data_IF_434872202190
#
_entry.id   IF_434872202190
#
_cell.length_a   1.000
_cell.length_b   1.000
_cell.length_c   1.000
_cell.angle_alpha   90.00
_cell.angle_beta   90.00
_cell.angle_gamma   90.00
#
_symmetry.space_group_name_H-M   'P 1'
#
loop_
_entity.id
_entity.type
_entity.pdbx_description
1 polymer ?
#
# COMPACT_ATOMS: atom_id res chain seq x y z
N UNK A 1 -31.74 -11.55 -5.98
CA UNK A 1 -31.18 -10.25 -5.33
C UNK A 1 -31.10 -9.15 -6.37
N UNK A 2 -30.67 -8.03 -5.08
CA UNK A 2 -32.03 -6.99 -5.90
C UNK A 2 -30.76 -6.10 -6.65
N UNK A 3 -29.90 -6.10 -7.44
CA UNK A 3 -29.08 -5.60 -8.29
C UNK A 3 -28.61 -3.72 -7.83
N UNK A 4 -29.84 -2.97 -7.51
CA UNK A 4 -29.46 -1.56 -7.12
C UNK A 4 -29.16 -2.15 -6.00
N UNK A 5 -29.20 -2.47 -4.67
CA UNK A 5 -28.81 -2.24 -3.77
C UNK A 5 -27.67 -2.78 -4.00
N UNK A 6 -27.03 -4.09 -4.51
CA UNK A 6 -25.40 -3.71 -4.86
C UNK A 6 -24.84 -2.95 -5.73
N UNK A 7 -25.44 -2.20 -6.12
CA UNK A 7 -24.52 -1.20 -6.95
C UNK A 7 -24.85 -0.30 -5.82
N UNK A 8 -25.42 -0.01 -5.12
CA UNK A 8 -25.56 1.45 -4.19
C UNK A 8 -24.76 1.40 -2.86
N UNK A 9 -23.82 0.16 -2.83
CA UNK A 9 -22.89 -0.19 -1.63
C UNK A 9 -21.33 -0.22 -2.07
N UNK A 10 -21.77 -0.40 -3.93
CA UNK A 10 -20.41 -0.52 -4.28
C UNK A 10 -19.51 0.66 -4.29
N UNK A 11 -18.33 0.22 -3.35
CA UNK A 11 -16.79 1.16 -3.48
C UNK A 11 -15.88 1.29 -4.38
N UNK A 12 -16.29 1.80 -5.80
CA UNK A 12 -15.48 1.97 -6.85
C UNK A 12 -13.88 2.25 -6.55
N UNK A 13 -13.34 2.58 -5.55
CA UNK A 13 -12.07 3.27 -4.95
C UNK A 13 -11.30 1.85 -4.34
N UNK A 14 -11.97 0.72 -3.22
CA UNK A 14 -12.00 -0.36 -2.83
C UNK A 14 -11.99 -1.52 -3.84
N UNK A 15 -12.90 -1.84 -5.02
CA UNK A 15 -12.88 -2.77 -6.10
C UNK A 15 -11.67 -2.56 -6.75
N UNK A 16 -11.24 -1.29 -7.81
CA UNK A 16 -10.31 -0.61 -8.08
C UNK A 16 -8.56 -1.08 -7.65
N UNK A 17 -8.47 -1.19 -6.28
CA UNK A 17 -7.62 -1.77 -5.56
C UNK A 17 -7.54 -3.16 -5.69
N UNK A 18 -8.77 -3.92 -4.88
CA UNK A 18 -8.30 -5.44 -5.29
C UNK A 18 -8.60 -6.23 -6.68
N UNK A 19 -8.89 -5.55 -7.69
CA UNK A 19 -9.07 -6.06 -8.70
C UNK A 19 -7.27 -5.89 -9.23
N UNK A 20 -6.81 -4.61 -8.88
CA UNK A 20 -5.22 -4.49 -9.23
C UNK A 20 -3.85 -5.40 -8.56
N UNK A 21 -4.71 -5.74 -6.70
CA UNK A 21 -3.97 -6.39 -5.98
C UNK A 21 -4.04 -8.55 -6.97
N UNK A 22 -5.29 -8.73 -7.11
CA UNK A 22 -5.74 -9.78 -7.36
C UNK A 22 -4.89 -10.19 -8.69
N UNK A 23 -5.16 -9.01 -9.88
CA UNK A 23 -4.49 -9.15 -11.22
C UNK A 23 -2.34 -9.62 -11.06
N UNK A 24 -2.23 -8.29 -10.21
CA UNK A 24 -1.18 -8.65 -9.60
C UNK A 24 -0.40 -10.13 -9.26
N UNK A 25 -1.33 -10.52 -8.04
CA UNK A 25 -0.98 -11.91 -7.22
C UNK A 25 -1.15 -13.37 -8.30
N UNK A 26 -1.98 -13.24 -9.69
CA UNK A 26 -2.46 -14.11 -10.52
C UNK A 26 -0.68 -13.96 -11.30
N UNK A 27 -0.78 -13.24 -11.78
CA UNK A 27 0.41 -12.54 -13.13
C UNK A 27 1.74 -13.06 -12.00
N UNK A 28 2.16 -12.57 -10.78
CA UNK A 28 3.25 -12.77 -10.07
C UNK A 28 3.40 -14.33 -10.01
N UNK A 29 2.21 -15.00 -9.47
CA UNK A 29 2.15 -16.82 -9.26
C UNK A 29 2.58 -17.37 -10.84
N UNK A 30 1.96 -16.80 -11.92
CA UNK A 30 2.03 -17.63 -13.13
C UNK A 30 3.73 -17.27 -13.43
N UNK A 31 4.40 -16.47 -13.14
CA UNK A 31 5.81 -16.11 -13.67
C UNK A 31 6.23 -16.98 -12.69
N UNK A 32 6.37 -16.93 -11.21
CA UNK A 32 6.95 -18.04 -10.53
C UNK A 32 6.75 -19.22 -10.90
N UNK A 33 5.90 -20.08 -11.29
CA UNK A 33 5.13 -21.20 -11.67
C UNK A 33 6.14 -21.48 -13.28
N UNK A 34 6.69 -20.31 -13.63
CA UNK A 34 7.01 -20.79 -14.82
C UNK A 34 6.24 -21.18 -15.89
N UNK A 35 5.09 -20.39 -16.11
CA UNK A 35 3.68 -20.07 -16.94
C UNK A 35 3.80 -19.23 -17.67
N UNK A 36 4.38 -17.85 -17.66
CA UNK A 36 5.16 -16.74 -18.30
C UNK A 36 5.89 -16.35 -18.78
N UNK A 37 6.58 -16.11 -19.49
CA UNK A 37 7.50 -15.28 -20.11
C UNK A 37 7.98 -13.79 -19.70
N UNK A 38 6.61 -13.22 -19.28
CA UNK A 38 6.78 -11.82 -19.13
C UNK A 38 7.97 -11.45 -18.11
N UNK A 39 8.52 -9.85 -18.58
CA UNK A 39 8.86 -9.09 -18.15
C UNK A 39 9.04 -8.75 -16.53
N UNK A 40 9.41 -8.58 -15.46
CA UNK A 40 8.50 -7.68 -13.81
C UNK A 40 7.63 -6.59 -13.99
N UNK A 41 8.54 -5.96 -14.94
CA UNK A 41 8.14 -4.85 -15.13
C UNK A 41 6.30 -4.59 -15.90
N UNK A 42 6.25 -6.03 -16.93
CA UNK A 42 5.08 -6.35 -17.32
C UNK A 42 3.83 -6.56 -15.92
N UNK A 43 4.56 -7.33 -15.15
CA UNK A 43 3.73 -7.95 -14.03
C UNK A 43 3.52 -6.80 -13.07
N UNK A 44 4.38 -5.89 -12.65
CA UNK A 44 4.10 -5.01 -12.04
C UNK A 44 2.81 -4.27 -12.18
N UNK A 45 2.13 -3.96 -13.75
CA UNK A 45 1.56 -2.90 -14.59
C UNK A 45 0.16 -2.71 -13.63
N UNK A 46 -0.56 -3.65 -13.37
CA UNK A 46 -1.96 -3.78 -12.28
C UNK A 46 -1.78 -2.97 -11.33
N UNK A 47 -0.75 -3.10 -10.02
CA UNK A 47 -0.41 -2.08 -9.18
C UNK A 47 -0.20 -0.52 -9.35
N UNK A 48 0.69 -0.51 -10.09
CA UNK A 48 0.96 0.71 -10.62
C UNK A 48 0.09 1.59 -11.28
N UNK A 49 -0.94 1.21 -12.00
CA UNK A 49 -2.18 1.47 -12.93
C UNK A 49 -3.33 1.95 -11.49
N UNK A 50 -2.95 1.31 -10.64
CA UNK A 50 -3.64 1.75 -9.30
C UNK A 50 -3.46 3.05 -8.53
N UNK A 51 -1.37 2.87 -8.55
CA UNK A 51 -0.71 4.23 -7.99
C UNK A 51 -1.28 5.25 -8.66
N UNK A 52 -0.98 4.80 -10.02
CA UNK A 52 -1.60 5.98 -11.24
C UNK A 52 -2.79 6.96 -10.71
N UNK A 53 -4.02 6.01 -10.81
CA UNK A 53 -5.08 6.95 -10.44
C UNK A 53 -5.04 7.46 -9.01
N UNK A 54 -4.53 6.97 -8.29
CA UNK A 54 -4.46 7.69 -6.73
C UNK A 54 -3.57 9.19 -6.71
N UNK A 55 -2.77 8.87 -7.37
CA UNK A 55 -1.48 10.38 -7.79
C UNK A 55 -2.80 11.61 -8.53
N UNK A 56 -3.37 10.77 -9.48
CA UNK A 56 -3.75 11.64 -10.70
C UNK A 56 -5.12 12.17 -10.11
N UNK A 57 -5.80 11.30 -8.43
CA UNK A 57 -6.62 11.82 -7.99
C UNK A 57 -6.05 13.24 -6.65
N UNK A 58 -4.85 13.00 -6.30
CA UNK A 58 -4.11 13.65 -4.94
C UNK A 58 -3.97 15.21 -6.32
N UNK A 59 -3.48 15.28 -7.35
CA UNK A 59 -3.34 15.99 -8.26
C UNK A 59 -4.30 16.68 -9.00
N UNK A 60 -4.83 16.35 -9.15
CA UNK A 60 -6.67 17.24 -9.43
C UNK A 60 -7.31 17.97 -8.06
N UNK A 61 -6.98 17.24 -7.00
CA UNK A 61 -7.59 17.88 -5.66
C UNK A 61 -6.54 18.62 -5.39
N UNK A 62 -4.93 18.60 -5.41
CA UNK A 62 -3.83 19.76 -5.41
C UNK A 62 -4.39 20.87 -6.00
N UNK A 63 -4.45 20.89 -7.22
CA UNK A 63 -4.88 21.72 -8.27
C UNK A 63 -6.67 22.95 -7.88
N UNK A 64 -7.58 22.21 -7.69
CA UNK A 64 -8.28 22.43 -7.12
C UNK A 64 -7.91 23.41 -6.09
N UNK A 65 -7.57 22.62 -5.10
CA UNK A 65 -6.64 23.59 -3.77
C UNK A 65 -6.51 24.65 -4.16
N UNK A 66 -5.49 24.92 -4.88
CA UNK A 66 -5.04 26.19 -5.62
C UNK A 66 -5.48 26.75 -6.10
N UNK A 67 -6.31 26.42 -7.01
CA UNK A 67 -7.11 27.66 -7.99
C UNK A 67 -8.64 28.10 -7.05
N UNK A 68 -8.97 27.44 -6.67
CA UNK A 68 -10.15 27.84 -5.73
C UNK A 68 -10.18 27.72 -3.77
N UNK A 69 -9.43 29.04 -3.58
CA UNK A 69 -8.91 29.27 -1.95
C UNK A 69 -10.39 29.45 -1.08
N UNK A 70 -11.50 29.65 -1.16
CA UNK A 70 -12.73 29.48 -1.09
C UNK A 70 -13.33 28.39 -0.01
N UNK A 71 -12.53 27.26 -0.85
CA UNK A 71 -12.87 25.88 -0.05
C UNK A 71 -11.86 25.71 1.21
N UNK A 72 -10.92 26.86 1.11
CA UNK A 72 -10.21 26.53 2.76
C UNK A 72 -10.83 26.85 3.86
N UNK A 73 -12.45 27.71 3.77
CA UNK A 73 -12.95 28.11 4.57
C UNK A 73 -14.04 27.35 5.24
N UNK A 74 -13.88 26.51 4.64
CA UNK A 74 -15.38 25.02 4.96
C UNK A 74 -14.27 24.93 5.90
N UNK A 75 -14.43 24.53 7.32
CA UNK A 75 -13.68 23.77 8.28
C UNK A 75 -13.24 22.36 8.75
N UNK A 76 -13.76 21.34 7.49
CA UNK A 76 -13.12 20.22 7.05
C UNK A 76 -12.48 20.08 6.04
N UNK A 77 -12.82 20.80 5.22
CA UNK A 77 -11.90 20.93 3.68
C UNK A 77 -10.44 20.77 3.88
N UNK A 78 -9.87 21.53 4.87
CA UNK A 78 -8.32 21.65 5.29
C UNK A 78 -7.92 20.10 5.83
N UNK A 79 -8.38 19.42 6.80
CA UNK A 79 -8.22 18.13 7.22
C UNK A 79 -8.35 17.15 6.30
N UNK A 80 -9.37 17.05 5.31
CA UNK A 80 -9.37 16.68 3.96
C UNK A 80 -8.30 16.46 3.10
N UNK A 81 -7.65 17.76 2.73
CA UNK A 81 -6.69 18.17 2.20
C UNK A 81 -5.25 17.46 2.63
N UNK A 82 -5.36 17.55 4.09
CA UNK A 82 -4.51 16.90 4.86
C UNK A 82 -3.85 15.28 4.76
N UNK A 83 -5.38 14.89 5.04
CA UNK A 83 -5.45 13.56 4.22
C UNK A 83 -5.00 12.51 3.21
N UNK A 84 -5.27 13.33 2.59
CA UNK A 84 -5.27 13.73 0.94
C UNK A 84 -4.08 13.58 0.73
N UNK A 85 -3.09 14.06 1.36
CA UNK A 85 -1.77 14.35 1.65
C UNK A 85 -0.43 13.03 2.01
N UNK A 86 -1.37 12.81 2.82
CA UNK A 86 -0.84 11.90 3.99
C UNK A 86 -0.94 10.70 2.75
N UNK A 87 -2.19 10.10 2.52
CA UNK A 87 -2.56 9.12 1.78
C UNK A 87 -1.79 8.99 0.14
N UNK A 88 -1.44 10.32 -0.29
CA UNK A 88 -0.44 10.38 -1.50
C UNK A 88 0.97 9.93 -1.23
N UNK A 89 1.53 10.51 0.04
CA UNK A 89 2.76 9.77 0.69
C UNK A 89 3.30 8.71 0.87
N UNK A 90 2.01 8.15 1.07
CA UNK A 90 2.23 6.46 1.57
C UNK A 90 2.17 5.78 0.01
N UNK A 91 1.20 6.10 -0.87
CA UNK A 91 1.08 5.45 -2.28
C UNK A 91 2.60 5.91 -2.92
N UNK A 92 3.14 6.92 -2.28
CA UNK A 92 4.73 7.19 -3.39
C UNK A 92 6.02 6.23 -2.60
N UNK A 93 5.91 6.03 -1.63
CA UNK A 93 6.54 5.36 -0.46
C UNK A 93 6.38 3.83 -1.08
N UNK A 94 5.13 3.17 -0.98
CA UNK A 94 4.66 2.08 -2.32
C UNK A 94 5.52 1.74 -3.23
N UNK A 95 4.74 2.74 -4.21
CA UNK A 95 5.92 2.60 -5.46
C UNK A 95 7.31 2.95 -5.88
N UNK A 96 7.71 2.95 -4.78
CA UNK A 96 9.33 3.46 -4.03
C UNK A 96 9.42 1.96 -4.28
N UNK A 97 8.94 0.93 -3.22
CA UNK A 97 9.34 -0.16 -2.86
C UNK A 97 8.80 -1.25 -4.31
N UNK A 98 7.75 -0.68 -4.79
CA UNK A 98 7.53 -1.83 -6.10
C UNK A 98 8.07 -1.44 -7.24
N UNK A 99 9.17 -0.46 -7.07
CA UNK A 99 9.82 0.16 -8.45
C UNK A 99 11.37 -0.52 -7.75
N UNK A 100 11.70 -0.57 -7.11
CA UNK A 100 12.99 -1.27 -6.52
C UNK A 100 12.81 -2.89 -6.84
N UNK A 101 11.59 -3.51 -5.74
CA UNK A 101 11.36 -4.75 -5.90
C UNK A 101 11.37 -5.13 -7.17
N UNK A 102 10.74 -4.59 -8.39
CA UNK A 102 10.38 -4.90 -9.74
C UNK A 102 12.47 -5.09 -10.25
N UNK A 103 12.96 -3.82 -10.14
CA UNK A 103 14.46 -4.14 -10.51
C UNK A 103 15.25 -5.15 -9.85
N UNK A 104 15.29 -5.34 -8.30
CA UNK A 104 15.56 -6.67 -7.98
C UNK A 104 15.19 -7.69 -8.82
N UNK A 105 14.15 -8.11 -8.80
CA UNK A 105 13.37 -8.97 -9.57
C UNK A 105 13.89 -9.24 -11.00
N UNK A 106 14.05 -8.43 -11.85
CA UNK A 106 14.54 -8.05 -13.48
C UNK A 106 16.21 -8.41 -13.47
N UNK A 107 17.00 -7.10 -12.15
CA UNK A 107 18.29 -7.57 -12.43
C UNK A 107 19.40 -8.13 -11.20
N UNK A 108 18.95 -9.18 -10.32
CA UNK A 108 19.22 -9.55 -9.19
C UNK A 108 20.48 -8.49 -8.14
N UNK A 109 20.85 -7.72 -8.80
CA UNK A 109 21.51 -6.58 -8.43
C UNK A 109 22.30 -6.23 -7.07
N UNK A 110 20.80 -6.27 -6.19
CA UNK A 110 20.95 -5.14 -5.35
C UNK A 110 20.43 -5.71 -3.88
N UNK A 111 20.56 -6.00 -2.98
CA UNK A 111 19.98 -6.53 -1.77
C UNK A 111 18.76 -6.05 -1.30
N UNK A 112 18.01 -6.69 -0.61
CA UNK A 112 16.62 -6.91 -0.30
C UNK A 112 15.99 -6.08 1.04
N UNK A 113 17.32 -6.08 1.68
CA UNK A 113 17.23 -4.75 2.77
C UNK A 113 17.52 -3.32 2.20
N UNK A 114 17.90 -3.43 0.87
CA UNK A 114 17.29 -1.82 0.17
C UNK A 114 16.31 -1.51 -0.04
N UNK A 115 15.78 -2.91 -1.09
CA UNK A 115 14.48 -2.96 -1.59
C UNK A 115 13.61 -2.76 -0.07
N UNK A 116 13.73 -2.82 0.57
CA UNK A 116 12.58 -2.49 2.09
C UNK A 116 12.60 -1.64 2.87
N UNK A 117 13.65 -0.68 2.38
CA UNK A 117 14.07 0.63 2.81
C UNK A 117 12.46 1.58 3.15
N UNK A 118 12.34 1.59 1.60
CA UNK A 118 10.99 2.49 1.67
C UNK A 118 9.86 1.92 2.87
N UNK A 119 9.65 0.71 2.97
CA UNK A 119 8.78 0.31 3.89
C UNK A 119 9.03 0.06 5.29
N UNK A 120 10.09 0.03 5.60
CA UNK A 120 10.76 0.35 7.18
C UNK A 120 10.22 1.72 7.48
N UNK A 121 11.45 2.92 6.51
CA UNK A 121 10.81 4.55 6.78
C UNK A 121 9.44 4.49 6.80
N UNK A 122 8.64 4.14 5.87
CA UNK A 122 7.12 4.29 6.00
C UNK A 122 6.21 4.04 6.95
N UNK A 123 6.77 2.96 7.39
CA UNK A 123 6.66 2.22 9.04
C UNK A 123 6.49 2.70 10.28
N UNK A 124 7.46 3.92 10.12
CA UNK A 124 7.94 4.35 11.01
C UNK A 124 7.42 5.88 10.91
N UNK A 125 6.91 6.32 9.79
CA UNK A 125 6.17 7.46 10.02
C UNK A 125 4.53 6.73 9.94
N UNK A 126 4.32 6.07 9.83
CA UNK A 126 3.33 5.82 9.06
C UNK A 126 2.36 5.51 11.17
N UNK A 127 3.28 5.51 12.20
CA UNK A 127 2.62 5.26 13.31
C UNK A 127 2.72 7.25 13.90
N UNK A 128 2.85 8.21 13.43
CA UNK A 128 2.80 9.18 13.44
C UNK A 128 1.08 9.94 13.05
N UNK A 129 1.03 9.06 11.21
CA UNK A 129 0.06 9.18 10.77
C UNK A 129 -1.35 8.61 11.47
N UNK A 130 -0.88 7.32 12.26
CA UNK A 130 -1.80 6.37 13.28
C UNK A 130 -2.79 7.43 13.86
N UNK A 131 -1.68 8.33 14.73
CA UNK A 131 -2.04 8.96 15.97
C UNK A 131 -2.70 10.11 15.57
N UNK A 132 -2.69 10.72 14.35
CA UNK A 132 -3.35 11.81 13.58
C UNK A 132 -4.55 11.43 13.40
N UNK A 133 -4.52 10.35 12.37
CA UNK A 133 -6.06 10.00 12.11
C UNK A 133 -6.98 10.02 13.28
N UNK A 134 -6.63 9.22 14.31
CA UNK A 134 -7.40 9.08 15.45
C UNK A 134 -7.77 10.55 16.05
N UNK A 135 -7.02 11.39 16.27
CA UNK A 135 -7.53 12.62 16.90
C UNK A 135 -8.73 13.12 15.67
N UNK A 136 -8.31 12.89 14.51
CA UNK A 136 -9.53 13.62 13.63
C UNK A 136 -10.74 12.37 13.21
N UNK A 137 -10.87 11.31 13.87
CA UNK A 137 -11.80 10.47 13.79
C UNK A 137 -11.55 10.10 12.25
N UNK A 138 -10.77 9.70 11.57
CA UNK A 138 -10.16 9.27 10.38
C UNK A 138 -10.18 8.03 10.11
N UNK A 139 -10.61 7.51 9.42
CA UNK A 139 -10.15 5.82 8.62
C UNK A 139 -8.88 5.79 8.34
N UNK A 140 -7.59 4.86 9.01
CA UNK A 140 -6.54 4.98 8.67
C UNK A 140 -5.81 3.36 8.64
N UNK A 141 -7.16 2.27 7.65
CA UNK A 141 -6.83 0.96 7.43
C UNK A 141 -5.08 0.87 6.87
N UNK A 142 -4.33 1.61 5.62
CA UNK A 142 -3.16 1.90 5.11
C UNK A 142 -1.89 1.88 6.24
N UNK A 143 -2.15 2.72 7.12
CA UNK A 143 -1.24 3.33 7.74
C UNK A 143 -1.18 2.27 9.07
N UNK A 144 -2.21 1.57 9.87
CA UNK A 144 -2.37 1.28 10.75
C UNK A 144 -1.50 -0.07 10.23
N UNK A 145 -1.48 -0.75 8.95
CA UNK A 145 -1.19 -2.08 8.42
C UNK A 145 -0.11 -1.73 8.22
N UNK A 146 1.14 -0.58 7.46
CA UNK A 146 2.13 -0.21 7.60
C UNK A 146 2.71 -0.26 8.85
N UNK A 147 2.20 0.11 10.34
CA UNK A 147 3.01 0.21 11.67
C UNK A 147 2.80 -1.15 12.04
N UNK A 148 2.18 -1.65 11.59
CA UNK A 148 1.80 -3.35 12.78
C UNK A 148 2.67 -3.97 12.00
N UNK A 149 2.89 -3.78 10.62
CA UNK A 149 4.22 -4.48 10.12
C UNK A 149 5.39 -4.20 10.26
N UNK A 150 5.61 -3.36 10.81
CA UNK A 150 7.20 -2.79 11.11
C UNK A 150 8.49 -3.81 11.42
N UNK A 151 8.18 -4.43 12.10
CA UNK A 151 9.10 -5.59 12.48
C UNK A 151 8.69 -6.91 11.00
N UNK A 152 7.89 -6.92 10.26
CA UNK A 152 7.78 -8.29 9.05
C UNK A 152 8.77 -6.96 8.08
N UNK A 153 8.40 -6.10 8.09
CA UNK A 153 8.99 -5.10 6.72
C UNK A 153 10.85 -5.39 7.27
N UNK A 154 11.34 -5.51 8.23
CA UNK A 154 12.84 -5.85 9.12
C UNK A 154 13.26 -7.26 8.36
N UNK A 155 11.74 -8.33 9.24
CA UNK A 155 12.73 -9.59 8.86
C UNK A 155 12.54 -10.72 7.99
N UNK A 156 11.24 -10.16 6.85
CA UNK A 156 11.43 -9.84 4.93
C UNK A 156 12.68 -10.13 4.51
N UNK A 157 13.42 -9.01 4.48
CA UNK A 157 14.85 -9.06 3.71
C UNK A 157 15.69 -9.12 4.38
N UNK A 158 16.40 -9.47 5.42
CA UNK A 158 16.40 -10.38 6.34
C UNK A 158 16.78 -11.48 5.90
N UNK A 159 15.69 -12.35 6.28
CA UNK A 159 15.78 -13.63 5.49
C UNK A 159 16.01 -13.37 3.86
N UNK A 160 14.92 -12.86 3.00
CA UNK A 160 15.36 -13.72 1.82
C UNK A 160 17.06 -13.06 1.18
N UNK A 161 17.67 -12.16 2.23
CA UNK A 161 19.61 -11.80 1.77
C UNK A 161 19.55 -13.05 2.74
N UNK A 162 19.45 -13.86 3.05
CA UNK A 162 20.24 -14.97 3.78
C UNK A 162 21.02 -14.53 5.48
N UNK A 163 21.06 -13.67 5.42
CA UNK A 163 21.60 -13.02 6.64
C UNK A 163 21.13 -14.16 8.24
N UNK A 164 19.73 -14.24 8.22
CA UNK A 164 19.58 -15.05 9.09
C UNK A 164 18.40 -16.05 8.51
N UNK A 165 18.44 -17.43 9.36
CA UNK A 165 18.25 -18.48 8.99
C UNK A 165 16.89 -19.00 9.73
N UNK A 166 16.02 -18.25 10.04
CA UNK A 166 15.17 -18.52 10.59
C UNK A 166 13.96 -19.35 9.93
N UNK A 167 12.73 -20.22 10.34
CA UNK A 167 11.62 -20.43 9.54
C UNK A 167 10.70 -19.29 9.19
N UNK A 168 10.26 -19.65 7.82
CA UNK A 168 9.38 -18.59 7.38
C UNK A 168 8.13 -17.93 8.67
N UNK A 169 7.36 -18.99 9.06
CA UNK A 169 6.60 -19.20 10.51
C UNK A 169 6.96 -18.08 11.50
N UNK A 170 7.91 -17.73 11.62
CA UNK A 170 8.53 -16.63 12.70
C UNK A 170 8.77 -15.17 11.84
N UNK A 171 8.59 -15.12 10.56
CA UNK A 171 8.80 -14.00 9.44
C UNK A 171 7.87 -13.41 9.74
N UNK A 172 6.55 -14.34 9.90
CA UNK A 172 5.28 -13.88 9.48
C UNK A 172 3.95 -14.22 10.62
N UNK A 173 4.98 -13.89 11.77
CA UNK A 173 4.12 -13.78 13.25
C UNK A 173 3.19 -12.58 13.00
N UNK A 174 3.88 -10.86 12.89
CA UNK A 174 3.34 -10.11 13.04
C UNK A 174 2.08 -10.02 12.13
N UNK A 175 2.18 -10.77 10.87
CA UNK A 175 0.72 -10.84 10.19
C UNK A 175 -0.31 -11.53 10.59
N UNK A 176 -0.04 -12.70 11.40
CA UNK A 176 -0.65 -13.42 11.52
C UNK A 176 -1.35 -12.52 12.90
N UNK A 177 -0.51 -12.07 13.90
CA UNK A 177 -1.29 -11.35 14.73
C UNK A 177 -2.41 -10.62 14.29
N UNK A 178 -2.34 -9.56 13.09
CA UNK A 178 -3.13 -8.66 12.49
C UNK A 178 -4.30 -9.51 12.32
N UNK A 179 -4.18 -10.71 11.64
CA UNK A 179 -5.27 -11.16 11.45
C UNK A 179 -6.06 -12.04 11.82
N UNK A 180 -5.51 -12.17 13.09
CA UNK A 180 -5.77 -12.84 14.53
C UNK A 180 -7.22 -11.89 15.52
N UNK A 181 -6.33 -10.94 15.04
CA UNK A 181 -6.89 -9.55 15.86
C UNK A 181 -8.67 -8.66 15.27
N UNK A 182 -8.20 -9.13 13.88
CA UNK A 182 -9.01 -8.53 12.53
C UNK A 182 -9.86 -9.60 12.97
N UNK A 183 -10.10 -10.73 13.12
CA UNK A 183 -11.37 -11.87 13.15
C UNK A 183 -12.20 -11.99 14.92
N UNK A 184 -11.22 -12.00 15.58
CA UNK A 184 -11.58 -11.06 17.14
C UNK A 184 -12.60 -9.84 16.93
N UNK A 185 -12.41 -8.88 16.45
CA UNK A 185 -12.94 -7.48 16.30
C UNK A 185 -13.92 -7.49 15.44
N UNK A 186 -14.94 -8.78 15.46
CA UNK A 186 -16.08 -9.17 14.97
C UNK A 186 -16.93 -9.05 16.12
#
# INVERSE_FOLDING_TARGET
MNLQSFFRDFNPSKFVVHCSLLGFIILFALRLDGGIDWPYWAIFMPLWIWKGIAILGAAVGAVVWCRYPHYRLEGDSYTQFKAMLISLSLHLILLMFELLACDKLSSGRHLWVLVFIPLIFGSVASVGACVWAVKHDRSFELELFLAVNALQFVSLPLKLDQFVNWNWEVVFVPMWIVICLSLVSK
#
